data_IF_154168058982
#
_entry.id   IF_154168058982
#
_cell.length_a   1.000
_cell.length_b   1.000
_cell.length_c   1.000
_cell.angle_alpha   90.00
_cell.angle_beta   90.00
_cell.angle_gamma   90.00
#
_symmetry.space_group_name_H-M   'P 1'
#
loop_
_entity.id
_entity.type
_entity.pdbx_description
1 polymer ?
#
# COMPACT_ATOMS: atom_id res chain seq x y z
N UNK A 1 18.12 9.38 -12.21
CA UNK A 1 17.26 10.16 -11.38
C UNK A 1 17.05 11.20 -11.39
N UNK A 2 16.28 12.19 -11.69
CA UNK A 2 15.76 13.33 -11.51
C UNK A 2 14.71 13.59 -10.38
N UNK A 3 14.87 14.92 -9.17
CA UNK A 3 14.17 15.07 -8.58
C UNK A 3 13.02 16.07 -9.06
N UNK A 4 11.87 15.77 -8.40
CA UNK A 4 10.43 16.96 -8.62
C UNK A 4 9.86 16.84 -7.59
N UNK A 5 9.37 18.28 -7.32
CA UNK A 5 8.32 18.74 -6.37
C UNK A 5 7.35 19.47 -6.85
N UNK A 6 6.14 19.21 -6.05
CA UNK A 6 4.79 19.62 -6.66
C UNK A 6 5.00 21.43 -5.95
N UNK A 7 4.45 22.28 -6.45
CA UNK A 7 4.29 23.71 -6.83
C UNK A 7 3.76 23.72 -5.33
N UNK A 8 2.82 23.53 -4.64
CA UNK A 8 2.18 23.33 -3.11
C UNK A 8 3.25 23.19 -2.19
N UNK A 9 3.87 21.81 -2.31
CA UNK A 9 4.74 20.84 -1.41
C UNK A 9 5.75 21.87 -1.03
N UNK A 10 6.42 23.00 -2.02
CA UNK A 10 7.84 23.39 -1.87
C UNK A 10 7.20 24.85 -1.32
N UNK A 11 6.05 25.29 -1.74
CA UNK A 11 5.25 26.45 -1.23
C UNK A 11 4.77 25.76 0.62
N UNK A 12 4.67 25.30 0.68
CA UNK A 12 4.19 24.89 2.03
C UNK A 12 5.18 24.82 2.87
N UNK A 13 6.42 23.99 2.52
CA UNK A 13 7.89 23.66 3.23
C UNK A 13 7.76 24.91 3.28
N UNK A 14 8.49 25.80 2.42
CA UNK A 14 9.33 26.97 2.90
C UNK A 14 8.47 27.93 3.71
N UNK A 15 7.43 28.08 3.78
CA UNK A 15 6.45 29.20 4.66
C UNK A 15 6.43 28.22 6.32
N UNK A 16 6.42 26.61 6.07
CA UNK A 16 6.80 26.54 7.86
C UNK A 16 8.17 26.67 8.40
N UNK A 17 9.12 26.51 7.46
CA UNK A 17 11.10 27.21 8.09
C UNK A 17 10.91 28.98 8.38
N UNK A 18 9.57 29.72 6.94
CA UNK A 18 9.22 31.10 7.38
C UNK A 18 8.69 31.51 9.19
N UNK A 19 7.65 30.27 8.72
CA UNK A 19 6.97 30.82 10.62
C UNK A 19 7.36 30.07 11.81
N UNK A 20 8.40 29.48 11.58
CA UNK A 20 9.83 29.02 12.65
C UNK A 20 8.78 27.29 13.20
N UNK A 21 7.88 27.24 12.42
CA UNK A 21 7.75 25.43 12.89
C UNK A 21 8.28 24.88 12.36
N UNK A 22 9.68 24.86 11.91
CA UNK A 22 10.78 23.77 11.50
C UNK A 22 12.28 24.95 12.16
N UNK A 23 13.08 24.78 12.85
CA UNK A 23 14.32 25.51 13.70
C UNK A 23 15.24 25.34 12.26
N UNK A 24 15.77 26.20 12.42
CA UNK A 24 17.08 26.36 11.06
C UNK A 24 17.15 27.54 10.35
N UNK A 25 15.92 28.08 10.11
CA UNK A 25 15.79 29.70 9.70
C UNK A 25 16.35 30.80 10.32
N UNK A 26 17.38 31.44 9.90
CA UNK A 26 17.51 32.87 10.78
C UNK A 26 16.69 34.02 10.57
N UNK A 27 16.53 34.92 11.67
CA UNK A 27 15.10 36.14 10.91
C UNK A 27 16.04 36.70 9.85
N UNK A 28 17.10 37.26 9.51
CA UNK A 28 17.79 36.82 7.93
C UNK A 28 17.54 36.61 7.07
N UNK A 29 17.20 35.20 7.01
CA UNK A 29 16.77 34.67 5.63
C UNK A 29 15.51 34.54 5.69
N UNK A 30 14.48 34.74 6.70
CA UNK A 30 13.03 34.63 6.92
C UNK A 30 12.25 36.36 5.97
N UNK A 31 13.30 37.21 6.84
CA UNK A 31 13.21 38.24 5.89
C UNK A 31 13.76 38.88 4.37
N UNK A 32 14.87 37.70 4.04
CA UNK A 32 15.05 37.44 2.59
C UNK A 32 14.19 37.22 1.80
N UNK A 33 13.29 35.83 2.31
CA UNK A 33 12.06 35.02 1.93
C UNK A 33 11.18 35.82 1.16
N UNK A 34 10.99 36.47 2.36
CA UNK A 34 9.65 38.13 1.71
C UNK A 34 10.39 38.87 0.47
N UNK A 35 10.86 38.95 1.14
CA UNK A 35 11.65 40.21 -0.02
C UNK A 35 11.59 40.02 -1.02
N UNK A 36 12.23 38.95 -1.44
CA UNK A 36 12.22 37.69 -2.75
C UNK A 36 11.17 37.16 -3.12
N UNK A 37 9.80 37.19 -2.50
CA UNK A 37 8.76 36.49 -2.21
C UNK A 37 8.06 38.03 -3.28
N UNK A 38 8.14 39.05 -3.01
CA UNK A 38 7.51 40.39 -3.06
C UNK A 38 7.96 40.59 -4.82
N UNK A 39 9.08 40.69 -4.43
CA UNK A 39 9.29 40.74 -6.56
C UNK A 39 8.33 39.77 -7.35
N UNK A 40 7.97 38.58 -6.75
CA UNK A 40 7.03 37.81 -8.38
C UNK A 40 5.94 38.73 -8.43
N UNK A 41 5.13 39.76 -7.82
CA UNK A 41 4.07 40.82 -7.80
C UNK A 41 4.25 41.43 -8.63
N UNK A 42 5.49 41.84 -9.25
CA UNK A 42 5.76 42.68 -10.53
C UNK A 42 5.73 41.94 -12.17
N UNK A 43 5.50 40.47 -11.53
CA UNK A 43 5.01 39.83 -12.99
C UNK A 43 3.45 40.16 -13.14
N UNK A 44 2.73 40.44 -14.27
CA UNK A 44 2.18 41.06 -15.07
C UNK A 44 0.90 39.56 -15.60
N UNK A 45 1.29 39.12 -15.53
CA UNK A 45 1.01 37.34 -16.40
C UNK A 45 0.78 36.16 -15.50
N UNK A 46 -0.26 35.67 -15.20
CA UNK A 46 -0.58 35.06 -14.21
C UNK A 46 0.28 33.44 -13.83
N UNK A 47 0.50 32.76 -14.96
CA UNK A 47 1.24 31.97 -15.18
C UNK A 47 2.86 32.49 -14.97
N UNK A 48 3.42 33.43 -15.65
CA UNK A 48 4.81 33.62 -15.66
C UNK A 48 4.96 33.64 -13.82
N UNK A 49 3.86 34.33 -13.52
CA UNK A 49 3.98 34.97 -12.06
C UNK A 49 4.03 33.71 -10.90
N UNK A 50 3.16 32.14 -11.47
CA UNK A 50 3.07 31.29 -10.33
C UNK A 50 4.44 30.32 -10.98
N UNK A 51 4.98 30.60 -12.09
CA UNK A 51 6.56 30.21 -11.77
C UNK A 51 7.72 31.06 -11.50
N UNK A 52 7.24 32.13 -11.08
CA UNK A 52 8.42 33.17 -10.45
C UNK A 52 8.27 32.26 -8.79
N UNK A 53 6.73 32.27 -8.23
CA UNK A 53 6.64 31.72 -6.95
C UNK A 53 7.36 30.60 -6.88
N UNK A 54 7.30 29.55 -8.16
CA UNK A 54 7.42 27.83 -7.70
C UNK A 54 9.15 28.07 -7.63
N UNK A 55 9.95 29.12 -8.46
CA UNK A 55 11.06 29.27 -8.24
C UNK A 55 11.67 29.50 -7.25
N UNK A 56 11.14 31.00 -6.61
CA UNK A 56 11.39 31.67 -5.86
C UNK A 56 11.50 29.92 -4.29
N UNK A 57 10.39 29.65 -4.20
CA UNK A 57 10.10 28.69 -3.16
C UNK A 57 10.93 27.51 -3.49
N UNK A 58 11.42 27.28 -4.65
CA UNK A 58 12.02 25.73 -4.66
C UNK A 58 13.61 26.33 -4.07
N UNK A 59 14.15 27.46 -4.31
CA UNK A 59 15.42 28.28 -4.28
C UNK A 59 15.42 28.34 -2.58
N UNK A 60 14.64 28.81 -1.75
CA UNK A 60 14.50 28.79 -0.50
C UNK A 60 14.61 27.77 -0.06
N UNK A 61 13.76 26.22 -0.51
CA UNK A 61 13.42 25.05 -0.24
C UNK A 61 14.99 24.16 -0.09
N UNK A 62 15.52 24.91 -1.20
CA UNK A 62 17.82 24.15 -0.90
C UNK A 62 18.15 24.88 -0.26
N UNK A 63 17.49 26.40 -0.03
CA UNK A 63 18.98 27.16 0.96
C UNK A 63 18.67 26.70 2.70
N UNK A 64 17.37 25.94 2.80
CA UNK A 64 17.04 25.76 4.01
C UNK A 64 17.42 24.03 4.34
N UNK A 65 18.21 23.48 3.27
CA UNK A 65 18.51 22.07 3.19
C UNK A 65 17.03 20.98 2.82
N UNK A 66 16.09 21.35 2.91
CA UNK A 66 15.13 20.54 2.69
C UNK A 66 15.35 19.49 1.90
N UNK A 67 15.70 20.43 0.63
CA UNK A 67 16.04 18.78 -0.43
C UNK A 67 17.18 18.10 -0.13
N UNK A 68 18.12 18.16 0.90
CA UNK A 68 19.52 17.27 1.48
C UNK A 68 18.76 16.68 2.66
N UNK A 69 17.50 17.11 3.17
CA UNK A 69 17.42 16.30 4.07
C UNK A 69 15.97 14.76 3.53
N UNK A 70 15.79 15.34 2.56
CA UNK A 70 14.63 14.33 1.79
C UNK A 70 15.34 13.19 0.91
N UNK A 71 17.12 13.35 0.66
CA UNK A 71 17.84 12.51 -0.26
C UNK A 71 18.76 12.51 -0.20
N UNK A 72 19.49 13.09 1.08
CA UNK A 72 21.06 12.48 1.87
C UNK A 72 21.38 11.69 1.78
N UNK A 73 20.12 10.72 2.53
CA UNK A 73 20.21 9.45 2.93
C UNK A 73 19.90 8.59 1.49
N UNK A 74 19.93 8.92 0.64
CA UNK A 74 19.60 7.52 -0.52
C UNK A 74 20.55 6.80 -0.94
N UNK A 75 21.84 7.33 -0.50
CA UNK A 75 23.01 6.08 -0.51
C UNK A 75 22.68 4.56 0.18
N UNK A 76 22.12 4.74 1.30
CA UNK A 76 21.19 3.73 1.67
C UNK A 76 20.29 2.49 0.47
N UNK A 77 20.00 3.05 -0.52
CA UNK A 77 19.22 2.44 -1.37
C UNK A 77 19.49 2.75 -2.97
N UNK A 78 20.82 1.71 -3.10
CA UNK A 78 21.52 1.96 -4.39
C UNK A 78 20.77 1.76 -5.86
N UNK A 79 19.84 0.73 -5.38
CA UNK A 79 19.20 0.55 -6.54
C UNK A 79 18.16 1.78 -7.49
N UNK A 80 17.64 2.72 -6.60
CA UNK A 80 16.50 3.56 -6.59
C UNK A 80 17.10 4.75 -7.64
N UNK A 81 18.45 5.20 -7.93
CA UNK A 81 19.28 5.78 -8.33
C UNK A 81 19.32 5.90 -9.77
N UNK A 82 19.39 4.65 -10.38
CA UNK A 82 19.72 3.85 -11.63
C UNK A 82 18.14 3.28 -12.06
N UNK A 83 17.52 2.73 -11.51
CA UNK A 83 16.02 2.39 -11.90
C UNK A 83 15.24 3.19 -12.24
N UNK A 84 15.18 4.52 -11.47
CA UNK A 84 14.42 5.21 -11.26
C UNK A 84 14.70 6.44 -12.47
N UNK A 85 13.50 7.08 -13.34
CA UNK A 85 13.75 8.46 -14.42
C UNK A 85 12.99 9.31 -13.19
N UNK A 86 12.20 9.59 -12.41
CA UNK A 86 11.82 10.47 -11.35
C UNK A 86 11.63 10.28 -10.32
N UNK A 87 12.30 10.99 -9.38
CA UNK A 87 11.31 10.82 -8.39
C UNK A 87 10.74 12.04 -7.51
N UNK A 88 9.46 11.81 -7.28
CA UNK A 88 8.56 13.29 -6.89
C UNK A 88 8.00 13.40 -5.24
N UNK A 89 8.09 14.43 -4.99
CA UNK A 89 7.76 14.76 -3.30
C UNK A 89 6.75 15.60 -3.93
N UNK A 90 4.95 15.38 -3.55
CA UNK A 90 3.91 15.65 -2.85
C UNK A 90 3.64 15.72 -1.95
N UNK A 91 2.58 17.06 -1.35
CA UNK A 91 1.94 17.32 -0.28
C UNK A 91 0.88 16.09 -0.22
N UNK A 92 1.01 15.49 0.97
CA UNK A 92 -0.13 14.59 0.98
C UNK A 92 -1.48 14.91 2.08
N UNK A 93 -2.53 15.24 1.39
CA UNK A 93 -3.49 16.01 2.23
C UNK A 93 -4.58 15.27 3.70
N UNK A 94 -4.14 14.10 4.02
CA UNK A 94 -4.47 13.48 5.23
C UNK A 94 -3.10 12.01 5.35
N UNK A 95 -3.51 11.30 6.01
CA UNK A 95 -2.87 10.11 6.25
C UNK A 95 -2.96 9.00 5.58
N UNK A 96 -4.14 8.72 4.73
CA UNK A 96 -4.62 7.99 3.45
C UNK A 96 -4.06 7.91 2.71
N UNK A 97 -3.42 9.45 2.33
CA UNK A 97 -2.32 9.33 1.15
C UNK A 97 -1.05 9.72 1.41
N UNK A 98 -0.50 9.56 2.32
CA UNK A 98 0.70 9.42 2.32
C UNK A 98 1.32 8.05 2.45
N UNK A 99 2.67 8.00 1.85
CA UNK A 99 3.43 7.04 1.39
C UNK A 99 4.17 7.03 0.10
N UNK A 100 5.09 6.40 -0.60
CA UNK A 100 5.45 6.17 -2.02
C UNK A 100 4.75 5.20 -2.84
N UNK A 101 4.62 5.38 -4.08
CA UNK A 101 3.90 4.33 -5.45
C UNK A 101 4.91 4.80 -6.25
N UNK A 102 5.20 3.34 -7.40
CA UNK A 102 5.81 3.61 -8.28
C UNK A 102 4.82 3.82 -9.55
N UNK A 103 4.98 4.09 -10.25
CA UNK A 103 4.30 4.61 -11.75
C UNK A 103 5.30 3.94 -12.99
N UNK A 104 4.88 2.97 -13.43
CA UNK A 104 5.17 1.98 -14.68
C UNK A 104 4.44 2.75 -16.15
N UNK A 105 5.63 3.88 -16.92
CA UNK A 105 4.95 3.94 -18.19
C UNK A 105 5.31 3.31 -19.48
N UNK A 106 4.64 3.80 -20.33
CA UNK A 106 4.78 2.92 -21.77
C UNK A 106 6.19 3.41 -22.16
N UNK A 107 6.75 1.94 -22.03
CA UNK A 107 8.11 1.72 -22.46
C UNK A 107 9.03 0.84 -21.48
N UNK A 108 8.00 0.60 -19.97
CA UNK A 108 9.34 0.06 -18.55
C UNK A 108 9.21 1.43 -18.13
N UNK A 109 9.83 2.52 -18.57
CA UNK A 109 10.04 3.93 -17.75
C UNK A 109 8.93 3.66 -16.16
N UNK A 110 10.16 3.54 -15.01
CA UNK A 110 9.77 3.67 -13.63
C UNK A 110 10.15 5.50 -12.86
N UNK A 111 8.28 5.67 -12.58
CA UNK A 111 8.67 6.87 -11.48
C UNK A 111 8.17 6.55 -10.61
N UNK A 112 8.87 7.25 -9.18
CA UNK A 112 8.52 6.91 -7.90
C UNK A 112 7.42 8.43 -7.54
N UNK A 113 6.78 8.72 -6.62
CA UNK A 113 6.15 9.50 -6.00
C UNK A 113 5.79 9.12 -4.41
N UNK A 114 6.65 10.23 -3.85
CA UNK A 114 6.71 10.21 -2.42
C UNK A 114 5.57 11.06 -1.87
N UNK A 115 4.61 11.00 -1.38
CA UNK A 115 3.33 11.79 -0.80
C UNK A 115 3.46 12.08 0.92
N UNK A 116 4.14 13.08 1.42
CA UNK A 116 4.38 13.60 2.43
C UNK A 116 3.38 15.05 3.41
N UNK A 117 3.09 14.27 4.91
CA UNK A 117 2.48 15.37 5.18
C UNK A 117 3.10 16.58 5.72
N UNK A 118 3.15 17.54 6.17
CA UNK A 118 3.77 18.83 6.06
C UNK A 118 4.45 18.91 7.62
N UNK A 119 3.33 18.58 8.36
CA UNK A 119 4.09 18.07 9.71
C UNK A 119 5.07 17.42 9.65
N UNK A 120 5.27 16.43 8.66
CA UNK A 120 6.53 15.52 9.36
C UNK A 120 8.01 16.29 8.92
N UNK A 121 7.52 17.37 7.95
CA UNK A 121 9.16 18.38 8.02
C UNK A 121 9.89 19.21 9.18
N UNK A 122 8.47 19.26 10.12
CA UNK A 122 9.31 19.96 11.24
C UNK A 122 10.13 19.23 12.14
N UNK A 123 10.43 17.75 11.90
CA UNK A 123 11.27 17.22 12.71
C UNK A 123 11.83 16.40 12.27
N UNK A 124 13.41 15.94 11.86
CA UNK A 124 13.73 15.28 11.12
C UNK A 124 13.96 13.70 11.44
N UNK A 125 13.79 13.43 12.87
CA UNK A 125 13.75 11.82 13.26
C UNK A 125 12.25 11.32 12.63
N UNK A 126 11.49 11.65 12.49
CA UNK A 126 9.71 11.29 12.29
C UNK A 126 10.05 11.60 10.54
N UNK A 127 10.63 12.56 10.41
CA UNK A 127 10.66 12.54 8.83
C UNK A 127 11.67 11.16 8.09
N UNK A 128 12.64 11.04 8.69
CA UNK A 128 13.73 9.94 8.38
C UNK A 128 12.98 9.18 8.35
N UNK A 129 12.59 8.51 9.28
CA UNK A 129 11.48 7.17 9.79
C UNK A 129 11.04 6.55 8.66
N UNK A 130 10.03 7.83 8.27
CA UNK A 130 8.98 8.06 7.52
C UNK A 130 9.43 7.71 5.77
N UNK A 131 10.87 8.71 5.67
CA UNK A 131 11.23 8.27 5.01
C UNK A 131 12.07 6.73 3.92
N UNK A 132 12.49 6.57 5.21
CA UNK A 132 13.43 4.88 5.08
C UNK A 132 12.47 4.02 4.61
N UNK A 133 11.14 3.74 5.21
CA UNK A 133 10.27 3.19 5.75
C UNK A 133 9.76 2.97 3.87
N UNK A 134 9.52 4.05 3.36
CA UNK A 134 8.65 4.46 1.95
C UNK A 134 9.87 3.87 0.88
N UNK A 135 11.09 4.80 1.08
CA UNK A 135 12.08 4.26 0.32
C UNK A 135 12.74 2.64 0.85
N UNK A 136 12.78 1.76 1.19
CA UNK A 136 12.82 0.40 1.44
C UNK A 136 11.42 -0.24 0.68
N UNK A 137 10.56 0.48 0.47
CA UNK A 137 8.72 -0.39 -0.43
C UNK A 137 9.64 0.48 -2.00
N UNK A 138 10.12 1.02 -2.32
CA UNK A 138 10.31 1.40 -3.49
C UNK A 138 11.44 0.31 -3.88
N UNK A 139 12.45 0.32 -3.31
CA UNK A 139 13.28 -0.56 -3.36
C UNK A 139 12.90 -1.67 -3.54
N UNK A 140 12.13 -2.39 -2.48
CA UNK A 140 11.65 -4.01 -2.87
C UNK A 140 11.28 -3.76 -4.30
N UNK A 141 10.43 -2.67 -4.41
CA UNK A 141 9.59 -3.11 -5.96
C UNK A 141 10.57 -2.26 -7.52
N UNK A 142 11.90 -2.00 -7.43
CA UNK A 142 12.50 -2.11 -8.11
C UNK A 142 13.72 -3.44 -8.52
N UNK A 143 14.19 -3.77 -7.39
CA UNK A 143 14.58 -4.90 -6.80
C UNK A 143 14.15 -6.05 -7.76
N UNK A 144 14.89 -6.91 -8.90
CA UNK A 144 14.48 -7.85 -9.93
C UNK A 144 14.26 -9.13 -8.69
N UNK A 145 14.91 -9.31 -7.58
CA UNK A 145 15.18 -10.36 -6.38
C UNK A 145 13.84 -10.47 -5.62
N UNK A 146 13.08 -8.78 -5.52
CA UNK A 146 11.64 -9.25 -4.83
C UNK A 146 10.41 -9.10 -5.90
N UNK A 147 10.92 -9.09 -6.85
CA UNK A 147 10.13 -9.45 -8.43
C UNK A 147 8.78 -9.08 -8.15
N UNK A 148 8.61 -7.99 -7.92
CA UNK A 148 7.06 -7.01 -8.02
C UNK A 148 6.68 -6.44 -8.87
N UNK A 149 5.12 -6.91 -9.31
CA UNK A 149 4.11 -6.62 -10.25
C UNK A 149 3.10 -6.44 -9.69
N UNK A 150 2.79 -4.88 -9.92
CA UNK A 150 2.02 -3.66 -10.44
C UNK A 150 0.61 -4.89 -10.63
N UNK A 151 0.83 -5.65 -11.63
CA UNK A 151 -0.89 -6.13 -12.30
C UNK A 151 -0.97 -7.80 -11.75
N UNK A 152 -0.62 -7.71 -10.70
CA UNK A 152 -1.13 -9.21 -10.14
C UNK A 152 -2.60 -9.39 -10.26
N UNK A 153 -3.21 -9.36 -11.26
CA UNK A 153 -4.79 -10.02 -10.85
C UNK A 153 -5.31 -10.81 -10.43
N UNK A 154 -5.68 -10.70 -9.01
CA UNK A 154 -6.60 -12.02 -8.27
C UNK A 154 -7.74 -12.40 -8.94
N UNK A 155 -7.64 -12.72 -10.27
CA UNK A 155 -9.09 -13.79 -10.40
C UNK A 155 -9.77 -14.41 -9.36
N UNK A 156 -10.88 -13.76 -9.42
CA UNK A 156 -12.10 -14.58 -8.04
C UNK A 156 -12.32 -14.16 -7.13
N UNK A 157 -11.89 -12.61 -6.70
CA UNK A 157 -12.00 -12.03 -5.14
C UNK A 157 -12.93 -10.92 -5.87
N UNK A 158 -13.77 -10.69 -4.73
CA UNK A 158 -14.99 -9.66 -4.75
C UNK A 158 -14.24 -8.38 -4.16
N UNK A 159 -14.55 -6.60 -4.43
CA UNK A 159 -14.07 -5.72 -3.48
C UNK A 159 -13.77 -6.08 -2.03
N UNK A 160 -14.40 -6.64 -1.42
CA UNK A 160 -14.16 -6.80 -0.20
C UNK A 160 -12.88 -7.78 0.15
N UNK A 161 -13.46 -9.14 -0.06
CA UNK A 161 -11.53 -9.71 -0.35
C UNK A 161 -10.42 -9.22 -0.63
N UNK A 162 -10.46 -8.24 -2.44
CA UNK A 162 -9.41 -7.76 -2.44
C UNK A 162 -8.86 -6.49 -1.67
N UNK A 163 -9.86 -5.65 -1.13
CA UNK A 163 -9.48 -5.07 -0.03
C UNK A 163 -8.67 -5.53 1.64
N UNK A 164 -9.03 -6.74 1.51
CA UNK A 164 -8.26 -7.42 2.99
C UNK A 164 -7.26 -8.10 2.92
N UNK A 165 -7.44 -8.95 1.45
CA UNK A 165 -6.09 -9.18 0.90
C UNK A 165 -4.84 -8.06 0.81
N UNK A 166 -5.37 -6.73 0.18
CA UNK A 166 -4.51 -5.64 -0.01
C UNK A 166 -3.60 -4.78 1.16
N UNK A 167 -4.87 -5.07 2.55
CA UNK A 167 -4.81 -4.99 3.85
C UNK A 167 -3.82 -6.03 4.78
N UNK A 168 -4.08 -7.37 4.51
CA UNK A 168 -2.55 -8.29 4.83
C UNK A 168 -1.72 -7.85 4.05
N UNK A 169 -1.50 -8.17 2.70
CA UNK A 169 -0.21 -7.66 1.86
C UNK A 169 0.72 -6.53 2.44
N UNK A 170 -0.20 -5.60 2.96
CA UNK A 170 0.79 -4.47 3.04
C UNK A 170 1.51 -4.52 4.51
N UNK A 171 0.79 -5.54 5.59
CA UNK A 171 1.10 -5.18 6.88
C UNK A 171 2.02 -6.51 6.85
N UNK A 172 1.88 -7.70 6.01
CA UNK A 172 3.17 -8.33 5.93
C UNK A 172 4.69 -7.91 5.54
N UNK A 173 4.39 -6.88 4.32
CA UNK A 173 5.28 -5.91 3.56
C UNK A 173 5.84 -5.27 4.82
N UNK A 174 4.90 -3.99 5.41
CA UNK A 174 5.52 -3.43 6.29
C UNK A 174 6.11 -3.92 7.55
N UNK A 175 6.04 -5.27 7.96
CA UNK A 175 6.44 -5.88 8.95
C UNK A 175 8.19 -6.26 8.76
N UNK A 176 8.18 -7.06 7.20
CA UNK A 176 9.37 -6.91 6.30
C UNK A 176 10.23 -5.77 6.45
N UNK A 177 9.81 -4.82 6.31
CA UNK A 177 10.44 -3.68 6.34
C UNK A 177 10.81 -2.88 7.66
N UNK A 178 10.36 -2.95 8.32
CA UNK A 178 10.62 -2.36 9.85
C UNK A 178 11.58 -3.17 10.33
N UNK A 179 11.18 -4.93 10.02
CA UNK A 179 12.42 -5.86 10.74
C UNK A 179 13.75 -5.62 9.97
N UNK A 180 13.71 -5.35 8.67
CA UNK A 180 15.33 -4.86 7.89
C UNK A 180 16.03 -3.72 8.59
N UNK A 181 15.19 -2.49 8.83
CA UNK A 181 15.26 -1.31 9.30
C UNK A 181 15.88 -1.30 10.92
N UNK A 182 15.00 -2.49 11.54
CA UNK A 182 15.56 -2.50 12.69
C UNK A 182 17.13 -3.17 12.60
N UNK A 183 16.97 -4.16 11.88
CA UNK A 183 18.35 -5.08 12.07
C UNK A 183 19.46 -3.89 11.59
N UNK A 184 19.16 -3.22 10.50
CA UNK A 184 20.11 -2.10 10.14
C UNK A 184 20.75 -0.93 10.94
N UNK A 185 19.79 -1.13 12.36
CA UNK A 185 20.15 -0.13 13.75
C UNK A 185 19.63 0.82 13.33
N UNK A 186 18.19 0.80 12.54
CA UNK A 186 17.58 2.22 11.93
C UNK A 186 16.14 2.21 13.05
N UNK A 187 16.03 3.75 13.14
CA UNK A 187 14.45 3.57 14.13
C UNK A 187 13.62 3.61 13.04
N UNK A 188 12.16 2.66 13.23
CA UNK A 188 11.34 2.43 12.35
C UNK A 188 10.03 3.01 12.21
N UNK A 189 9.33 3.07 11.99
CA UNK A 189 7.39 3.46 11.81
C UNK A 189 6.76 2.57 12.55
N UNK A 190 6.92 1.35 13.01
CA UNK A 190 6.03 0.84 14.05
C UNK A 190 7.76 -0.20 14.47
N UNK A 191 7.30 -0.30 15.86
CA UNK A 191 8.26 -1.49 16.54
C UNK A 191 7.70 -3.08 16.74
N UNK A 192 8.72 -3.73 16.55
CA UNK A 192 8.20 -5.47 16.83
C UNK A 192 7.02 -5.56 17.55
N UNK A 193 6.80 -5.20 18.80
CA UNK A 193 5.53 -5.71 19.53
C UNK A 193 4.52 -4.57 18.61
N UNK A 194 4.41 -3.99 18.62
CA UNK A 194 2.96 -3.13 17.52
C UNK A 194 2.80 -3.82 16.09
N UNK A 195 3.46 -4.05 15.39
CA UNK A 195 3.50 -5.08 14.38
C UNK A 195 3.10 -6.36 14.57
N UNK A 196 3.67 -7.21 15.75
CA UNK A 196 3.31 -8.31 16.58
C UNK A 196 1.55 -8.13 16.73
N UNK A 197 1.40 -6.70 18.04
CA UNK A 197 -0.26 -6.94 18.27
C UNK A 197 -1.24 -6.79 16.87
N UNK A 198 -0.83 -6.00 15.70
CA UNK A 198 -1.42 -5.85 14.68
C UNK A 198 -1.48 -7.09 13.59
N UNK A 199 -0.29 -7.96 13.67
CA UNK A 199 -0.84 -9.01 13.04
C UNK A 199 -1.53 -10.45 13.58
N UNK A 200 -1.43 -10.09 14.69
CA UNK A 200 -2.22 -11.34 16.27
C UNK A 200 -3.98 -11.51 15.69
N UNK A 201 -3.76 -9.79 15.10
CA UNK A 201 -5.71 -9.30 15.23
C UNK A 201 -5.95 -10.16 13.68
N UNK A 202 -5.35 -9.53 12.59
CA UNK A 202 -5.42 -9.86 11.33
C UNK A 202 -5.39 -11.66 11.05
N UNK A 203 -4.32 -12.05 11.79
CA UNK A 203 -4.50 -13.90 11.40
C UNK A 203 -5.09 -14.49 12.59
N UNK A 204 -5.94 -13.51 13.37
CA UNK A 204 -6.58 -14.72 14.51
C UNK A 204 -6.78 -15.81 14.81
N UNK A 205 -7.35 -16.42 13.38
CA UNK A 205 -7.88 -17.80 13.08
C UNK A 205 -6.94 -18.88 12.86
N UNK A 206 -5.40 -18.44 12.82
CA UNK A 206 -4.52 -19.38 13.06
C UNK A 206 -4.16 -19.96 14.80
N UNK A 207 -3.54 -21.10 15.17
CA UNK A 207 -3.04 -21.35 16.39
C UNK A 207 -1.49 -20.19 16.85
N UNK A 208 -1.66 -19.90 17.66
CA UNK A 208 -0.35 -19.01 18.70
C UNK A 208 0.51 -19.37 18.14
N UNK A 209 1.15 -20.24 18.38
CA UNK A 209 2.16 -20.72 17.77
C UNK A 209 3.02 -20.49 16.29
N UNK A 210 2.25 -20.79 15.87
CA UNK A 210 1.73 -20.57 14.33
C UNK A 210 1.90 -18.98 13.74
N UNK A 211 0.89 -18.18 14.71
CA UNK A 211 0.91 -16.81 14.50
C UNK A 211 2.74 -16.26 14.86
N UNK A 212 3.35 -16.72 16.44
CA UNK A 212 4.24 -16.82 16.37
C UNK A 212 5.29 -16.42 15.84
N UNK A 213 5.07 -18.04 14.75
CA UNK A 213 6.53 -18.59 13.57
C UNK A 213 6.31 -17.59 12.80
N UNK A 214 5.36 -17.05 12.10
CA UNK A 214 5.21 -16.52 10.32
C UNK A 214 5.62 -15.27 10.71
N UNK A 215 5.22 -14.87 12.05
CA UNK A 215 5.46 -13.00 12.58
C UNK A 215 6.93 -13.09 12.39
N UNK A 216 7.73 -13.56 13.16
CA UNK A 216 9.34 -13.92 13.82
C UNK A 216 9.93 -14.33 12.15
N UNK A 217 9.51 -14.75 11.27
CA UNK A 217 10.31 -15.05 9.81
C UNK A 217 9.93 -14.38 9.29
N UNK A 218 8.79 -13.32 9.06
CA UNK A 218 8.64 -12.39 8.22
C UNK A 218 9.35 -10.96 8.87
N UNK A 219 9.42 -11.25 9.91
CA UNK A 219 10.55 -9.57 11.20
C UNK A 219 11.50 -9.77 10.89
N UNK A 220 12.15 -10.92 10.61
CA UNK A 220 13.69 -11.79 10.04
C UNK A 220 14.21 -11.73 8.92
N UNK A 221 13.26 -11.50 8.00
CA UNK A 221 13.23 -12.31 7.01
C UNK A 221 14.18 -10.97 5.92
N UNK A 222 15.30 -10.82 5.78
CA UNK A 222 16.39 -10.02 5.39
C UNK A 222 15.85 -10.01 3.10
N UNK A 223 15.47 -10.78 2.55
CA UNK A 223 14.86 -11.33 1.66
C UNK A 223 13.83 -11.56 0.68
N UNK A 224 12.51 -10.49 1.53
CA UNK A 224 11.07 -11.17 0.95
C UNK A 224 11.19 -11.14 -0.36
N UNK A 225 10.18 -12.12 -0.83
CA UNK A 225 9.33 -12.42 -2.17
C UNK A 225 8.07 -11.60 -2.16
N UNK A 226 7.30 -11.06 -3.28
CA UNK A 226 6.48 -10.57 -3.67
C UNK A 226 5.37 -11.59 -3.79
N UNK A 227 5.62 -12.35 -4.45
CA UNK A 227 4.82 -13.40 -4.32
C UNK A 227 4.86 -14.51 -3.26
N UNK A 228 5.49 -14.34 -2.41
CA UNK A 228 5.06 -14.75 -1.21
C UNK A 228 4.55 -14.80 -0.44
N UNK A 229 4.37 -12.84 -0.12
CA UNK A 229 4.03 -12.05 0.87
C UNK A 229 2.81 -12.17 0.10
N UNK A 230 2.13 -11.94 -1.35
CA UNK A 230 0.72 -11.68 -1.89
C UNK A 230 0.14 -13.63 -1.84
N UNK A 231 0.86 -14.43 -1.97
CA UNK A 231 -0.09 -15.42 -1.52
C UNK A 231 -0.57 -15.97 -0.04
N UNK A 232 0.17 -15.74 0.44
CA UNK A 232 0.19 -16.03 2.33
C UNK A 232 -1.14 -14.99 2.62
N UNK A 233 -1.32 -13.19 1.77
CA UNK A 233 -1.86 -12.28 1.80
C UNK A 233 -3.54 -12.70 1.09
N UNK A 234 -3.19 -13.17 0.22
CA UNK A 234 -4.61 -13.91 -0.21
C UNK A 234 -5.39 -15.16 0.20
N UNK A 235 -4.15 -15.89 0.63
CA UNK A 235 -5.12 -17.38 1.40
C UNK A 235 -3.85 -17.93 2.17
N UNK A 236 -4.49 -17.15 3.25
CA UNK A 236 -3.42 -17.14 4.90
C UNK A 236 -3.97 -19.08 5.07
N UNK A 237 -5.11 -19.56 5.01
CA UNK A 237 -5.51 -20.57 5.49
C UNK A 237 -4.82 -21.61 4.52
N UNK A 238 -4.40 -21.68 3.38
CA UNK A 238 -4.38 -22.68 2.22
C UNK A 238 -5.36 -23.41 2.06
N UNK A 239 -6.47 -22.70 1.92
CA UNK A 239 -7.85 -23.14 1.33
C UNK A 239 -8.45 -23.22 0.08
N UNK A 240 -6.94 -22.82 -0.99
CA UNK A 240 -7.70 -22.50 -2.39
C UNK A 240 -7.13 -23.87 -2.75
N UNK A 241 -6.38 -24.46 -2.39
CA UNK A 241 -5.64 -26.06 -2.70
C UNK A 241 -7.10 -27.22 -1.97
N UNK A 242 -7.94 -26.91 -1.08
CA UNK A 242 -8.88 -27.83 -0.38
C UNK A 242 -9.68 -28.42 -1.42
N UNK A 243 -9.71 -29.90 -1.85
CA UNK A 243 -10.79 -30.24 -2.61
C UNK A 243 -11.88 -30.33 -1.83
N UNK A 244 -12.16 -30.48 -0.62
CA UNK A 244 -13.42 -30.39 0.09
C UNK A 244 -13.64 -29.13 1.36
N UNK A 245 -14.95 -28.67 1.46
CA UNK A 245 -15.32 -28.03 2.02
C UNK A 245 -14.66 -27.82 3.18
N UNK A 246 -13.73 -26.44 3.40
CA UNK A 246 -13.08 -26.30 5.11
C UNK A 246 -13.70 -25.41 5.93
N UNK A 247 -14.16 -25.48 7.18
CA UNK A 247 -14.40 -24.35 7.96
C UNK A 247 -13.28 -23.22 7.50
N UNK A 248 -14.28 -22.11 7.23
CA UNK A 248 -13.97 -20.69 6.86
C UNK A 248 -12.97 -20.76 5.25
N UNK A 249 -13.25 -21.85 4.35
CA UNK A 249 -12.58 -21.79 3.25
C UNK A 249 -13.94 -20.44 2.45
N UNK A 250 -13.11 -20.51 1.24
CA UNK A 250 -14.30 -19.25 0.44
C UNK A 250 -15.17 -20.43 -0.56
N UNK A 251 -16.20 -20.42 -0.39
CA UNK A 251 -17.34 -20.83 -1.00
C UNK A 251 -16.99 -20.99 -2.33
N UNK A 252 -17.18 -21.96 -3.41
CA UNK A 252 -16.97 -21.72 -4.78
C UNK A 252 -18.18 -21.25 -5.63
N UNK A 253 -18.78 -20.92 -5.02
CA UNK A 253 -20.11 -20.09 -5.54
C UNK A 253 -20.68 -18.66 -5.39
N UNK A 254 -20.01 -18.37 -4.67
CA UNK A 254 -19.79 -16.68 -4.27
C UNK A 254 -18.61 -16.32 -3.45
N UNK A 255 -17.47 -17.00 -3.26
CA UNK A 255 -16.02 -16.77 -2.79
C UNK A 255 -15.97 -16.16 -1.71
N UNK A 256 -17.38 -16.43 -0.50
CA UNK A 256 -17.14 -15.47 1.00
C UNK A 256 -16.43 -16.76 1.72
N UNK A 257 -15.57 -16.11 2.48
CA UNK A 257 -15.15 -17.63 3.37
C UNK A 257 -17.17 -17.83 4.43
N UNK A 258 -17.07 -19.44 4.76
CA UNK A 258 -18.01 -19.86 5.73
C UNK A 258 -17.85 -21.35 6.31
N UNK A 259 -18.24 -21.18 7.31
CA UNK A 259 -18.00 -22.10 8.04
C UNK A 259 -19.08 -22.76 8.31
N UNK A 260 -19.94 -22.51 7.57
CA UNK A 260 -21.45 -23.13 7.24
C UNK A 260 -21.55 -23.71 5.95
N UNK A 261 -21.15 -25.08 5.61
CA UNK A 261 -21.43 -26.01 4.50
C UNK A 261 -22.66 -26.93 4.69
N UNK A 262 -23.07 -27.15 3.48
CA UNK A 262 -23.91 -27.75 3.28
C UNK A 262 -23.91 -29.21 2.09
N UNK A 263 -24.27 -30.07 3.08
CA UNK A 263 -24.09 -31.60 2.30
C UNK A 263 -24.78 -31.37 0.98
N UNK A 264 -24.06 -31.41 -0.57
CA UNK A 264 -24.53 -31.14 -1.43
C UNK A 264 -25.64 -32.25 -2.13
N UNK A 265 -25.43 -33.20 -1.35
CA UNK A 265 -26.31 -34.61 -1.53
C UNK A 265 -27.47 -34.45 -0.75
N UNK A 266 -28.01 -33.44 -0.15
CA UNK A 266 -29.69 -32.83 0.54
C UNK A 266 -29.84 -31.62 -0.47
N UNK A 267 -29.25 -30.95 -1.45
CA UNK A 267 -29.86 -30.07 -2.00
C UNK A 267 -31.04 -30.61 -3.33
N UNK A 268 -32.31 -29.93 -3.38
CA UNK A 268 -32.91 -30.80 -4.55
C UNK A 268 -32.28 -30.78 -5.90
N UNK A 269 -32.73 -31.38 -7.10
CA UNK A 269 -32.51 -31.75 -8.28
C UNK A 269 -32.20 -30.57 -9.08
N UNK A 270 -33.68 -29.90 -8.87
CA UNK A 270 -33.60 -28.52 -9.51
C UNK A 270 -32.40 -27.35 -8.94
N UNK A 271 -32.52 -27.25 -7.77
CA UNK A 271 -31.02 -26.29 -7.35
C UNK A 271 -29.67 -26.67 -7.86
N UNK A 272 -29.42 -28.15 -7.84
CA UNK A 272 -27.89 -28.32 -8.53
C UNK A 272 -27.78 -28.38 -9.67
N UNK A 273 -29.52 -28.48 -10.96
CA UNK A 273 -29.29 -28.43 -12.09
C UNK A 273 -28.64 -26.44 -12.22
N UNK A 274 -29.33 -26.12 -11.54
CA UNK A 274 -29.29 -24.31 -11.73
C UNK A 274 -28.09 -23.74 -11.34
N UNK A 275 -27.07 -24.78 -10.02
CA UNK A 275 -26.17 -24.14 -10.31
C UNK A 275 -25.02 -25.06 -10.94
N UNK A 276 -25.10 -25.37 -11.34
CA UNK A 276 -24.14 -26.25 -12.83
C UNK A 276 -24.68 -25.37 -13.98
N UNK A 277 -25.16 -25.19 -14.31
CA UNK A 277 -26.05 -24.21 -14.95
C UNK A 277 -25.08 -23.23 -15.14
N UNK A 278 -24.97 -21.99 -13.60
CA UNK A 278 -24.09 -20.88 -13.34
C UNK A 278 -22.95 -21.31 -13.37
N UNK A 279 -22.56 -22.29 -13.03
CA UNK A 279 -21.08 -22.37 -12.46
C UNK A 279 -20.92 -24.18 -13.16
N UNK A 280 -20.13 -23.79 -14.48
CA UNK A 280 -19.75 -25.37 -15.15
C UNK A 280 -18.88 -25.87 -14.46
N UNK A 281 -17.91 -25.49 -13.90
CA UNK A 281 -16.85 -26.20 -13.52
C UNK A 281 -16.73 -26.54 -11.78
N UNK A 282 -17.88 -26.35 -11.81
CA UNK A 282 -18.11 -26.38 -10.31
C UNK A 282 -18.86 -28.19 -9.93
N UNK A 283 -18.65 -28.88 -8.98
CA UNK A 283 -18.38 -30.33 -8.51
C UNK A 283 -19.41 -30.35 -7.53
N UNK A 284 -19.59 -31.60 -6.91
CA UNK A 284 -20.65 -31.50 -5.55
C UNK A 284 -19.37 -31.69 -4.55
N UNK A 285 -18.45 -32.07 -4.59
CA UNK A 285 -17.32 -32.21 -3.82
C UNK A 285 -16.63 -30.96 -3.24
N UNK A 286 -17.07 -29.86 -3.86
CA UNK A 286 -16.18 -28.34 -3.44
C UNK A 286 -17.80 -27.76 -2.25
N UNK A 287 -18.61 -28.35 -2.26
CA UNK A 287 -19.91 -27.86 -1.38
C UNK A 287 -20.31 -26.62 -1.79
N UNK A 288 -21.11 -26.09 -1.08
CA UNK A 288 -21.68 -24.99 -1.05
C UNK A 288 -21.88 -24.75 0.67
N UNK A 289 -21.96 -22.98 0.62
CA UNK A 289 -22.28 -22.54 1.74
C UNK A 289 -23.61 -22.76 2.15
N UNK A 290 -24.24 -22.45 2.91
CA UNK A 290 -25.79 -22.59 3.80
C UNK A 290 -26.32 -21.49 2.86
N UNK A 291 -26.02 -19.80 2.88
CA UNK A 291 -26.29 -18.90 2.07
C UNK A 291 -26.64 -18.88 0.48
N UNK A 292 -25.45 -19.53 0.08
CA UNK A 292 -26.00 -20.01 -1.38
C UNK A 292 -26.97 -21.48 -1.45
N UNK A 293 -27.13 -22.25 -0.67
CA UNK A 293 -27.93 -23.40 -0.90
C UNK A 293 -29.50 -22.57 -0.61
N UNK A 294 -29.67 -22.00 0.35
CA UNK A 294 -30.68 -21.59 0.41
C UNK A 294 -31.00 -20.82 -0.76
N UNK A 295 -30.24 -20.12 -1.51
CA UNK A 295 -30.63 -18.62 -2.59
C UNK A 295 -31.00 -19.77 -3.49
N UNK A 296 -30.39 -20.99 -3.90
CA UNK A 296 -30.43 -21.95 -5.03
C UNK A 296 -32.11 -22.27 -4.77
N UNK A 297 -32.07 -23.12 -3.39
CA UNK A 297 -33.44 -23.58 -3.06
C UNK A 297 -34.49 -22.66 -3.19
N UNK A 298 -34.43 -21.71 -3.21
CA UNK A 298 -35.61 -20.61 -3.22
C UNK A 298 -35.64 -19.64 -4.70
N UNK A 299 -34.27 -19.81 -5.31
CA UNK A 299 -34.54 -20.00 -6.94
C UNK A 299 -35.28 -20.81 -7.88
N UNK A 300 -34.87 -22.04 -7.47
CA UNK A 300 -35.68 -23.54 -8.11
C UNK A 300 -36.87 -23.52 -7.59
N UNK A 301 -37.47 -22.45 -6.76
CA UNK A 301 -39.40 -22.57 -6.85
C UNK A 301 -39.70 -21.55 -7.33
N UNK A 302 -38.90 -20.29 -7.83
CA UNK A 302 -40.06 -19.51 -8.14
C UNK A 302 -38.64 -19.06 -10.03
N UNK A 303 -39.39 -19.28 -10.98
CA UNK A 303 -38.42 -19.15 -12.14
C UNK A 303 -38.30 -17.52 -12.03
N UNK A 304 -36.99 -16.93 -11.75
CA UNK A 304 -36.36 -15.61 -11.52
C UNK A 304 -35.38 -15.33 -12.13
N UNK A 305 -35.28 -14.23 -13.29
CA UNK A 305 -34.79 -14.02 -14.23
C UNK A 305 -33.32 -13.84 -13.87
N UNK A 306 -32.35 -14.27 -14.73
CA UNK A 306 -30.91 -14.34 -14.14
C UNK A 306 -30.09 -13.38 -13.37
N UNK A 307 -30.88 -11.96 -13.67
CA UNK A 307 -30.26 -10.40 -13.83
C UNK A 307 -29.78 -10.04 -11.73
N UNK A 308 -30.74 -11.18 -10.71
CA UNK A 308 -30.61 -10.75 -9.81
C UNK A 308 -29.37 -11.05 -8.91
N UNK A 309 -28.45 -12.29 -9.30
CA UNK A 309 -27.44 -12.90 -8.45
C UNK A 309 -26.26 -12.67 -9.24
N UNK A 310 -25.52 -11.61 -8.56
CA UNK A 310 -24.57 -11.28 -9.01
C UNK A 310 -23.95 -10.15 -9.54
#
# INVERSE_FOLDING_TARGET
MHLRYDDDFVEAAAFMCASGRRHGATALQVRRFHSDRETCYAQSDVDERNAAFFKVHLAWFREWGLEHLLTGFMGEYPLLPGALKVLAFRQARGRNEEGAELYVSTGKVRNAMVALRMDRLERDAPLLRFLRHEFMHLHDMVDPAFGYSPQVHLPTHNQTQQRITRERYRLLWDITIDGRLTQAGRETMAGHGQHQAIFERAFSFWPEEKRRHVFESHWSDAQPAHLELLALAADPRDLSHAQEPLPGGSCPLCHFPTFEWVSVGGLAPDSLASIRAHFPHWTPDQGACKRCAEMYEVAGKFELPATMVV
#
